data_IF_651597100238
#
_entry.id   IF_651597100238
#
_cell.length_a   1.000
_cell.length_b   1.000
_cell.length_c   1.000
_cell.angle_alpha   90.00
_cell.angle_beta   90.00
_cell.angle_gamma   90.00
#
_symmetry.space_group_name_H-M   'P 1'
#
loop_
_entity.id
_entity.type
_entity.pdbx_description
1 polymer ?
#
# COMPACT_ATOMS: atom_id res chain seq x y z
N UNK A 1 -3.41 -71.53 6.34
CA UNK A 1 -2.69 -71.15 7.82
C UNK A 1 -2.42 -69.86 7.54
N UNK A 2 -3.33 -69.36 8.79
CA UNK A 2 -2.74 -67.87 8.93
C UNK A 2 -2.75 -66.81 8.22
N UNK A 3 -3.46 -65.53 8.34
CA UNK A 3 -3.72 -64.29 9.38
C UNK A 3 -4.51 -63.67 9.19
N UNK A 4 -5.59 -62.74 9.12
CA UNK A 4 -5.55 -62.20 10.60
C UNK A 4 -6.04 -60.70 10.98
N UNK A 5 -6.92 -60.35 10.63
CA UNK A 5 -7.54 -58.93 11.45
C UNK A 5 -6.87 -57.20 10.69
N UNK A 6 -7.09 -56.56 10.50
CA UNK A 6 -8.46 -55.47 11.48
C UNK A 6 -8.70 -54.22 10.74
N UNK A 7 -9.64 -53.60 11.11
CA UNK A 7 -10.13 -52.10 11.29
C UNK A 7 -9.11 -50.96 10.98
N UNK A 8 -9.88 -50.30 10.11
CA UNK A 8 -9.85 -48.74 10.25
C UNK A 8 -10.71 -47.94 9.84
N UNK A 9 -11.24 -46.95 10.58
CA UNK A 9 -11.98 -46.01 10.47
C UNK A 9 -11.41 -44.91 10.31
N UNK A 10 -12.40 -43.43 8.82
CA UNK A 10 -11.42 -42.22 9.00
C UNK A 10 -12.52 -41.68 8.37
N UNK A 11 -13.04 -40.92 9.36
CA UNK A 11 -14.17 -39.58 9.45
C UNK A 11 -13.25 -38.74 8.74
N UNK A 12 -13.15 -38.24 7.54
CA UNK A 12 -12.75 -36.88 6.80
C UNK A 12 -13.22 -35.37 7.35
N UNK A 13 -12.89 -35.39 8.30
CA UNK A 13 -12.32 -33.99 8.43
C UNK A 13 -14.00 -32.61 7.74
N UNK A 14 -14.35 -32.10 8.70
CA UNK A 14 -15.48 -30.81 8.41
C UNK A 14 -14.33 -29.91 8.92
N UNK A 15 -15.01 -29.15 7.58
CA UNK A 15 -14.94 -27.42 7.93
C UNK A 15 -13.61 -26.67 7.81
N UNK A 16 -12.67 -26.46 6.47
CA UNK A 16 -11.98 -25.55 7.29
C UNK A 16 -12.86 -24.05 6.45
N UNK A 17 -13.22 -23.28 7.54
CA UNK A 17 -13.60 -21.61 6.83
C UNK A 17 -12.18 -21.35 6.85
N UNK A 18 -11.75 -20.88 5.86
CA UNK A 18 -10.73 -20.41 5.14
C UNK A 18 -11.19 -18.70 5.87
N UNK A 19 -11.04 -18.43 7.05
CA UNK A 19 -10.73 -17.14 7.69
C UNK A 19 -9.71 -16.50 6.19
N UNK A 20 -9.93 -15.65 5.19
CA UNK A 20 -8.64 -15.22 4.47
C UNK A 20 -7.80 -14.51 5.29
N UNK A 21 -7.17 -14.68 5.82
CA UNK A 21 -6.09 -13.41 6.60
C UNK A 21 -5.63 -13.05 5.44
N UNK A 22 -5.79 -11.76 4.99
CA UNK A 22 -5.37 -10.61 4.07
C UNK A 22 -3.68 -10.57 4.55
N UNK A 23 -2.62 -11.67 4.14
CA UNK A 23 -1.49 -11.63 4.97
C UNK A 23 -1.23 -10.54 4.72
N UNK A 24 -0.04 -9.76 5.94
CA UNK A 24 0.95 -7.97 5.89
C UNK A 24 1.66 -8.86 4.70
N UNK A 25 1.77 -8.48 3.79
CA UNK A 25 2.39 -9.14 2.78
C UNK A 25 3.34 -8.02 1.94
N UNK A 26 4.73 -8.51 2.48
CA UNK A 26 5.54 -7.43 1.39
C UNK A 26 5.41 -7.26 -0.02
N UNK A 27 5.07 -6.43 -0.70
CA UNK A 27 4.43 -6.00 -2.02
C UNK A 27 5.96 -5.40 -2.88
N UNK A 28 6.27 -5.77 -4.54
CA UNK A 28 7.07 -5.09 -4.77
C UNK A 28 6.32 -4.33 -6.39
N UNK A 29 6.93 -3.59 -6.88
CA UNK A 29 6.23 -3.12 -7.91
C UNK A 29 8.31 -2.21 -8.79
N UNK A 30 7.49 -1.97 -9.95
CA UNK A 30 8.76 -1.63 -10.68
C UNK A 30 7.99 -0.15 -11.42
N UNK A 31 9.19 1.31 -11.73
CA UNK A 31 8.89 2.18 -12.23
C UNK A 31 10.10 2.64 -13.14
N UNK A 32 10.07 2.54 -14.66
CA UNK A 32 11.68 1.98 -14.91
C UNK A 32 12.76 1.35 -14.66
N UNK A 33 13.81 2.29 -14.45
CA UNK A 33 15.24 1.44 -13.44
C UNK A 33 14.53 1.58 -12.16
N UNK A 34 13.63 1.98 -11.37
CA UNK A 34 13.28 2.21 -9.78
C UNK A 34 12.13 0.42 -9.69
N UNK A 35 13.24 0.47 -8.25
CA UNK A 35 12.45 -0.56 -7.93
C UNK A 35 11.64 -0.37 -6.61
N UNK A 36 10.28 -0.70 -6.39
CA UNK A 36 9.88 -0.52 -4.98
C UNK A 36 9.79 -1.12 -4.34
N UNK A 37 9.80 -1.12 -2.79
CA UNK A 37 9.42 -2.68 -1.75
C UNK A 37 8.48 -2.07 -0.96
N UNK A 38 7.68 -2.60 -0.44
CA UNK A 38 6.79 -2.04 1.08
C UNK A 38 7.11 -3.37 1.52
N UNK A 39 7.76 -2.83 2.70
CA UNK A 39 7.72 -4.35 3.84
C UNK A 39 6.95 -3.58 5.31
N UNK A 40 5.42 -3.95 5.47
CA UNK A 40 4.58 -3.00 6.05
C UNK A 40 4.31 -1.80 5.88
N UNK A 41 4.43 -0.64 6.45
CA UNK A 41 4.53 0.69 5.81
C UNK A 41 6.02 1.77 5.87
N UNK A 42 6.97 0.58 5.68
CA UNK A 42 8.68 1.02 4.93
C UNK A 42 8.49 1.03 3.48
N UNK A 43 8.75 1.97 2.81
CA UNK A 43 8.81 2.12 1.62
C UNK A 43 10.42 1.65 1.17
N UNK A 44 11.00 1.04 0.54
CA UNK A 44 12.73 1.03 -0.44
C UNK A 44 12.19 0.90 -1.10
N UNK A 45 13.17 2.06 -1.80
CA UNK A 45 13.34 2.80 -3.28
C UNK A 45 14.60 2.23 -3.55
N UNK A 46 14.87 1.42 -4.76
CA UNK A 46 16.44 1.16 -4.96
C UNK A 46 16.64 1.40 -6.50
N UNK A 47 17.76 1.62 -6.90
CA UNK A 47 18.26 1.69 -8.30
C UNK A 47 19.62 1.34 -7.95
N UNK A 48 20.55 1.32 -9.16
CA UNK A 48 21.40 0.56 -9.58
C UNK A 48 22.80 0.88 -8.72
N UNK A 49 22.71 2.30 -7.91
CA UNK A 49 23.69 2.79 -7.29
C UNK A 49 23.03 3.76 -6.34
N UNK A 50 21.47 3.60 -5.83
CA UNK A 50 20.70 4.29 -4.76
C UNK A 50 20.06 3.39 -4.19
N UNK A 51 20.13 3.57 -2.85
CA UNK A 51 19.38 2.44 -1.75
C UNK A 51 18.53 3.60 -0.88
N UNK A 52 17.54 3.40 -0.69
CA UNK A 52 17.05 4.31 0.36
C UNK A 52 15.99 4.10 0.75
N UNK A 53 15.57 3.39 2.07
CA UNK A 53 13.92 3.65 3.21
C UNK A 53 13.71 4.75 3.74
N UNK A 54 12.21 4.30 3.52
CA UNK A 54 10.84 5.74 3.94
C UNK A 54 9.94 5.03 5.07
N UNK A 55 10.21 5.21 6.36
CA UNK A 55 9.03 5.10 7.31
C UNK A 55 7.75 5.85 7.00
N UNK A 56 6.55 5.09 6.52
CA UNK A 56 5.52 6.12 6.14
C UNK A 56 4.97 6.90 7.49
N UNK A 57 5.46 5.88 8.74
CA UNK A 57 4.90 6.28 9.86
C UNK A 57 3.38 6.19 9.89
N UNK A 58 2.67 5.11 8.72
CA UNK A 58 1.20 5.14 8.71
C UNK A 58 0.64 3.77 9.77
N UNK A 59 -0.76 3.97 10.20
CA UNK A 59 -1.18 2.51 10.64
C UNK A 59 -1.16 1.52 9.10
N UNK A 60 -0.95 -0.08 10.07
CA UNK A 60 -1.24 -0.91 9.36
C UNK A 60 -2.45 -1.00 8.43
N UNK A 61 -2.78 -1.31 7.64
CA UNK A 61 -1.45 -1.77 6.67
C UNK A 61 -1.55 -1.14 5.63
N UNK A 62 -0.41 -1.04 4.77
CA UNK A 62 -0.10 0.01 3.33
C UNK A 62 0.34 -0.97 2.47
N UNK A 63 -0.27 -0.38 1.20
CA UNK A 63 -0.56 -0.94 0.06
C UNK A 63 0.22 0.23 -1.09
N UNK A 64 0.26 -0.42 -2.38
CA UNK A 64 0.34 0.65 -3.66
C UNK A 64 -0.79 0.48 -4.27
N UNK A 65 -1.11 2.04 -4.61
CA UNK A 65 -2.78 2.01 -5.31
C UNK A 65 -2.25 1.52 -6.68
N UNK A 66 -3.48 0.64 -6.64
CA UNK A 66 -3.18 0.24 -8.27
C UNK A 66 -4.61 0.29 -9.22
N UNK A 67 -4.50 0.41 -10.72
CA UNK A 67 -5.17 -0.24 -11.45
C UNK A 67 -6.36 -0.96 -11.22
N UNK A 68 -7.28 -1.20 -12.15
CA UNK A 68 -8.44 -2.07 -12.06
C UNK A 68 -7.98 -3.92 -12.68
N UNK A 69 -7.14 -3.72 -13.61
CA UNK A 69 -6.27 -4.77 -13.71
C UNK A 69 -5.28 -4.97 -12.50
N UNK A 70 -4.77 -4.55 -11.86
CA UNK A 70 -3.70 -4.82 -10.37
C UNK A 70 -2.32 -4.27 -10.90
N UNK A 71 -2.51 -3.76 -12.06
CA UNK A 71 -1.21 -3.25 -12.51
C UNK A 71 -0.83 -1.81 -11.16
N UNK A 72 0.36 -1.45 -11.00
CA UNK A 72 1.01 -0.48 -10.38
C UNK A 72 -0.09 0.90 -11.13
N UNK A 73 -0.50 1.73 -10.45
CA UNK A 73 -0.84 3.13 -10.86
C UNK A 73 0.25 3.76 -10.50
N UNK A 74 0.43 4.37 -11.65
CA UNK A 74 1.43 5.38 -12.47
C UNK A 74 1.26 6.81 -13.19
N UNK A 75 0.99 7.64 -12.19
CA UNK A 75 0.90 9.07 -13.24
C UNK A 75 2.29 9.98 -13.61
N UNK A 76 2.20 10.31 -14.80
CA UNK A 76 3.08 11.75 -15.30
C UNK A 76 2.84 13.03 -15.08
N UNK A 77 3.43 13.45 -14.29
CA UNK A 77 3.47 14.72 -13.55
C UNK A 77 4.19 15.89 -14.01
N UNK A 78 4.52 16.86 -14.75
CA UNK A 78 5.39 17.47 -14.91
C UNK A 78 6.64 17.22 -15.62
N UNK A 79 6.95 16.13 -15.84
CA UNK A 79 8.15 15.07 -16.29
C UNK A 79 8.31 13.77 -14.96
N UNK A 80 7.72 13.87 -14.17
CA UNK A 80 8.19 13.02 -12.90
C UNK A 80 6.73 11.85 -12.39
N UNK A 81 7.35 10.62 -12.32
CA UNK A 81 6.72 9.48 -11.95
C UNK A 81 5.82 9.88 -10.47
N UNK A 82 4.86 9.58 -10.59
CA UNK A 82 3.73 9.81 -9.32
C UNK A 82 3.01 8.71 -9.28
N UNK A 83 3.08 8.17 -7.92
CA UNK A 83 2.59 6.85 -7.20
C UNK A 83 1.62 6.95 -6.07
N UNK A 84 1.18 6.48 -5.26
CA UNK A 84 0.55 6.44 -4.48
C UNK A 84 0.58 4.90 -3.55
N UNK A 85 1.24 5.52 -2.30
CA UNK A 85 0.96 4.27 -1.00
C UNK A 85 0.17 4.82 -0.31
N UNK A 86 -1.09 3.67 0.04
CA UNK A 86 -1.75 4.06 0.78
C UNK A 86 -2.20 3.31 1.89
N UNK A 87 -2.75 4.20 2.89
CA UNK A 87 -3.02 3.32 4.41
C UNK A 87 -4.33 3.43 4.45
N UNK A 88 -5.13 2.23 5.00
CA UNK A 88 -6.98 2.57 5.48
C UNK A 88 -6.64 1.58 6.39
N UNK A 89 -7.85 2.28 7.44
CA UNK A 89 -7.99 1.47 8.44
C UNK A 89 -9.70 1.94 8.47
N UNK A 90 -10.46 0.60 9.21
CA UNK A 90 -11.67 1.82 9.89
C UNK A 90 -11.46 2.79 10.87
N UNK A 91 -12.32 3.74 10.43
CA UNK A 91 -12.71 4.79 11.85
C UNK A 91 -13.00 4.18 12.64
N UNK A 92 -12.82 4.47 14.65
CA UNK A 92 -13.47 4.13 15.53
C UNK A 92 -14.61 5.60 15.57
N UNK A 93 -16.17 4.95 16.41
CA UNK A 93 -16.48 5.72 16.55
C UNK A 93 -16.46 6.98 17.49
N UNK A 94 -15.02 6.73 17.87
CA UNK A 94 -14.24 8.13 18.93
C UNK A 94 -13.83 9.47 17.91
N UNK A 95 -13.60 9.15 16.80
CA UNK A 95 -13.23 10.52 15.92
C UNK A 95 -14.42 11.01 14.99
N UNK A 96 -14.77 12.20 15.27
CA UNK A 96 -15.98 13.31 14.99
C UNK A 96 -15.83 13.38 13.26
N UNK A 97 -14.81 12.71 12.71
CA UNK A 97 -14.63 13.29 11.21
C UNK A 97 -14.80 12.03 10.60
N UNK A 98 -14.75 10.92 11.31
CA UNK A 98 -14.72 9.30 10.86
C UNK A 98 -16.52 8.95 11.24
N UNK A 99 -17.59 9.47 10.20
CA UNK A 99 -19.00 9.14 10.73
C UNK A 99 -19.02 7.24 10.96
N UNK A 100 -20.24 7.18 11.72
CA UNK A 100 -20.13 5.61 11.98
C UNK A 100 -19.80 4.97 10.63
N UNK A 101 -18.91 4.11 10.65
CA UNK A 101 -18.54 3.20 9.44
C UNK A 101 -18.04 4.04 8.23
N UNK A 102 -17.00 5.21 8.62
CA UNK A 102 -16.12 5.69 7.88
C UNK A 102 -14.60 5.30 7.78
N UNK A 103 -13.80 5.15 6.92
CA UNK A 103 -12.53 4.83 7.16
C UNK A 103 -11.62 6.11 7.27
N UNK A 104 -10.58 5.81 7.90
CA UNK A 104 -9.44 6.98 8.18
C UNK A 104 -8.27 6.29 6.90
N UNK A 105 -8.41 7.12 5.52
CA UNK A 105 -7.29 6.36 4.64
C UNK A 105 -6.47 7.78 4.78
N UNK A 106 -5.04 7.81 4.27
CA UNK A 106 -4.01 8.16 4.57
C UNK A 106 -3.06 7.87 3.17
N UNK A 107 -2.64 9.06 2.51
CA UNK A 107 -2.02 8.99 0.91
C UNK A 107 -1.20 9.68 1.53
N UNK A 108 0.01 8.65 0.87
CA UNK A 108 1.58 9.14 0.98
C UNK A 108 2.09 9.29 -0.71
N UNK A 109 2.15 10.25 -1.26
CA UNK A 109 2.92 10.39 -2.84
C UNK A 109 4.27 10.27 -2.82
N UNK A 110 4.50 9.42 -3.43
CA UNK A 110 6.01 8.94 -4.45
C UNK A 110 5.84 9.50 -5.68
N UNK A 111 7.29 10.54 -5.56
CA UNK A 111 7.32 11.22 -6.68
C UNK A 111 8.80 10.98 -6.98
N UNK A 112 9.32 10.19 -7.96
CA UNK A 112 10.03 10.37 -8.99
C UNK A 112 10.72 10.37 -10.15
N UNK A 113 12.02 11.05 -9.91
CA UNK A 113 12.69 10.91 -10.99
C UNK A 113 14.06 10.68 -11.59
N UNK A 114 14.52 11.31 -12.32
CA UNK A 114 15.93 10.16 -12.82
C UNK A 114 17.07 10.21 -11.95
N UNK A 115 16.82 11.50 -11.07
CA UNK A 115 18.02 11.58 -10.20
C UNK A 115 17.66 11.72 -7.86
N UNK A 116 16.11 11.78 -8.24
CA UNK A 116 15.55 11.53 -7.44
C UNK A 116 14.77 11.27 -6.64
N UNK A 117 14.44 11.04 -5.50
CA UNK A 117 12.99 10.52 -4.98
C UNK A 117 12.44 11.26 -4.09
N UNK A 118 11.39 11.85 -4.08
CA UNK A 118 10.79 12.91 -2.70
C UNK A 118 9.61 11.88 -2.71
N UNK A 119 8.99 11.46 -1.19
CA UNK A 119 8.24 10.48 -0.18
C UNK A 119 7.88 11.31 0.57
N UNK A 120 6.47 12.14 0.36
CA UNK A 120 6.23 12.45 1.54
C UNK A 120 5.26 11.65 2.78
N UNK A 121 5.95 12.01 3.85
CA UNK A 121 6.22 11.43 5.18
C UNK A 121 4.97 11.30 5.58
N UNK A 122 4.44 13.04 6.07
CA UNK A 122 3.23 13.59 6.13
C UNK A 122 1.95 13.53 5.09
N UNK A 123 1.12 12.28 5.78
CA UNK A 123 0.20 12.00 4.83
C UNK A 123 -0.61 13.09 4.13
N UNK A 124 -1.70 12.88 2.87
CA UNK A 124 -2.94 13.68 3.31
C UNK A 124 -3.96 12.35 3.42
N UNK A 125 -4.61 13.24 4.61
CA UNK A 125 -5.94 12.53 4.86
C UNK A 125 -7.43 12.90 4.05
N UNK A 126 -7.74 11.68 3.77
CA UNK A 126 -8.62 11.51 3.54
C UNK A 126 -10.34 10.23 3.77
N UNK A 127 -11.48 10.91 3.64
CA UNK A 127 -12.52 9.95 4.05
C UNK A 127 -12.69 9.65 3.30
N UNK A 128 -12.79 8.42 2.47
CA UNK A 128 -12.51 7.38 1.96
C UNK A 128 -12.17 5.96 2.02
N UNK A 129 -13.06 4.77 1.79
CA UNK A 129 -12.54 3.75 2.45
C UNK A 129 -12.43 2.83 0.69
N UNK A 130 -11.36 1.94 1.24
CA UNK A 130 -10.93 0.96 0.17
C UNK A 130 -11.77 0.01 -0.25
N UNK A 131 -12.08 -0.51 -1.75
CA UNK A 131 -10.88 -0.19 -2.62
C UNK A 131 -11.24 1.29 -3.23
N UNK A 132 -11.03 2.57 -2.94
CA UNK A 132 -10.94 3.49 -3.66
C UNK A 132 -10.64 3.67 -5.20
N UNK A 133 -11.27 4.12 -5.68
CA UNK A 133 -9.96 4.85 -7.23
C UNK A 133 -9.85 6.22 -7.11
N UNK A 134 -8.36 6.44 -6.87
CA UNK A 134 -8.02 7.73 -6.95
C UNK A 134 -8.19 8.36 -8.33
N UNK A 135 -8.58 9.30 -9.00
CA UNK A 135 -8.61 9.84 -10.16
C UNK A 135 -7.30 10.62 -10.61
N UNK A 136 -6.74 10.57 -11.69
CA UNK A 136 -5.74 11.58 -12.40
C UNK A 136 -5.12 12.79 -10.67
N UNK A 137 -6.39 13.72 -10.64
CA UNK A 137 -6.29 14.45 -9.97
C UNK A 137 -5.68 14.89 -9.05
N UNK A 138 -6.16 13.73 -7.83
CA UNK A 138 -5.56 13.38 -6.52
C UNK A 138 -4.08 13.05 -6.50
N UNK A 139 -3.37 12.46 -7.78
CA UNK A 139 -2.26 12.40 -8.16
C UNK A 139 -1.45 13.39 -8.23
N UNK A 140 -2.00 14.24 -9.04
CA UNK A 140 -1.52 15.55 -9.69
C UNK A 140 -1.61 16.45 -8.19
N UNK A 141 -2.45 16.82 -7.76
CA UNK A 141 -2.31 17.65 -6.48
C UNK A 141 -1.53 16.76 -5.16
N UNK A 142 -1.21 15.97 -5.07
CA UNK A 142 -0.13 15.08 -4.38
C UNK A 142 0.86 15.30 -4.35
N UNK A 143 1.43 15.27 -6.09
CA UNK A 143 2.41 15.54 -6.09
C UNK A 143 3.11 16.35 -6.38
N UNK A 144 1.93 17.80 -6.10
CA UNK A 144 2.52 19.50 -6.26
C UNK A 144 2.81 19.34 -4.88
N UNK A 145 2.06 19.00 -3.32
CA UNK A 145 2.35 18.99 -2.17
C UNK A 145 3.84 18.75 -1.87
N UNK A 146 4.07 16.88 -2.54
CA UNK A 146 5.28 16.65 -1.96
C UNK A 146 6.21 17.13 -2.34
N UNK A 147 6.14 18.13 -3.85
CA UNK A 147 7.12 18.99 -3.97
C UNK A 147 7.64 20.45 -3.32
N UNK A 148 6.32 21.28 -3.28
CA UNK A 148 6.10 22.42 -2.36
C UNK A 148 6.93 21.67 -0.80
N UNK A 149 6.46 21.25 -0.40
CA UNK A 149 7.03 20.47 0.77
C UNK A 149 8.32 20.44 0.89
N UNK A 150 9.33 19.62 -0.25
CA UNK A 150 10.44 19.57 -0.01
C UNK A 150 11.24 20.75 -0.38
N UNK A 151 10.77 21.59 -0.90
CA UNK A 151 11.68 22.95 -1.55
C UNK A 151 11.58 23.87 0.05
N UNK A 152 10.51 23.79 0.24
CA UNK A 152 10.60 24.54 2.09
C UNK A 152 11.62 23.58 3.05
N UNK A 153 12.37 22.42 2.83
CA UNK A 153 13.21 21.85 3.56
C UNK A 153 14.66 22.54 3.51
N UNK A 154 14.89 23.34 2.35
CA UNK A 154 15.91 23.69 1.53
C UNK A 154 16.60 25.21 2.49
#
# INVERSE_FOLDING_TARGET
MRAGTRLAAALAFLWTGLAAFSAVGQQAAAVGSVNLKLDGCTLVVSRPDFRRSFDLLAPSACDFHRNRDQSLRVVTFRGREVLIVESARRGSAAQPNAGPGGCETRLFPVVLNSSDVVVLTEPIAVAACPPFRWDEKVFTAAAEKAIEMRAGER
#
